data_IF_027267654671
#
_entry.id   IF_027267654671
#
_cell.length_a   1.000
_cell.length_b   1.000
_cell.length_c   1.000
_cell.angle_alpha   90.00
_cell.angle_beta   90.00
_cell.angle_gamma   90.00
#
_symmetry.space_group_name_H-M   'P 1'
#
loop_
_entity.id
_entity.type
_entity.pdbx_description
1 polymer ?
#
# COMPACT_ATOMS: atom_id res chain seq x y z
N UNK A 1 -12.84 -16.19 -0.95
CA UNK A 1 -13.56 -16.96 0.06
C UNK A 1 -13.78 -17.81 -1.41
N UNK A 2 -13.86 -18.99 -1.94
CA UNK A 2 -14.11 -19.66 -3.05
C UNK A 2 -15.78 -20.41 -2.60
N UNK A 3 -16.34 -19.94 -3.64
CA UNK A 3 -18.15 -21.01 -4.01
C UNK A 3 -18.30 -21.93 -4.92
N UNK A 4 -18.49 -23.14 -4.56
CA UNK A 4 -18.82 -23.95 -5.56
C UNK A 4 -17.66 -24.29 -6.59
N UNK A 5 -16.28 -24.37 -6.12
CA UNK A 5 -14.80 -24.71 -6.90
C UNK A 5 -14.09 -24.82 -5.53
N UNK A 6 -13.00 -25.98 -6.28
CA UNK A 6 -11.50 -26.07 -5.63
C UNK A 6 -11.04 -25.15 -4.97
N UNK A 7 -11.22 -24.93 -3.32
CA UNK A 7 -10.11 -23.88 -2.76
C UNK A 7 -8.99 -23.60 -3.09
N UNK A 8 -8.34 -24.41 -4.20
CA UNK A 8 -6.77 -23.98 -4.11
C UNK A 8 -6.25 -24.41 -5.82
N UNK A 9 -5.17 -22.90 -5.97
CA UNK A 9 -4.83 -23.02 -7.34
C UNK A 9 -5.03 -21.55 -7.84
N UNK A 10 -4.74 -20.64 -6.98
CA UNK A 10 -4.80 -19.28 -7.20
C UNK A 10 -3.63 -18.81 -8.21
N UNK A 11 -4.32 -17.82 -9.42
CA UNK A 11 -3.60 -17.58 -10.49
C UNK A 11 -3.44 -16.06 -10.25
N UNK A 12 -2.24 -15.79 -10.32
CA UNK A 12 -1.43 -14.28 -10.12
C UNK A 12 -2.23 -13.58 -11.47
N UNK A 13 -2.52 -12.35 -10.70
CA UNK A 13 -3.53 -11.47 -10.66
C UNK A 13 -5.13 -11.51 -10.74
N UNK A 14 -5.33 -13.05 -10.46
CA UNK A 14 -7.11 -12.78 -10.67
C UNK A 14 -7.28 -13.49 -9.20
N UNK A 15 -6.54 -14.11 -8.32
CA UNK A 15 -6.59 -14.43 -7.02
C UNK A 15 -5.52 -13.79 -6.14
N UNK A 16 -5.47 -12.80 -5.82
CA UNK A 16 -4.17 -12.69 -4.68
C UNK A 16 -4.48 -13.85 -3.49
N UNK A 17 -3.36 -14.69 -3.53
CA UNK A 17 -3.36 -15.53 -2.40
C UNK A 17 -3.65 -14.91 -1.30
N UNK A 18 -4.66 -15.31 -0.11
CA UNK A 18 -5.24 -15.23 0.38
C UNK A 18 -4.50 -16.07 1.94
N UNK A 19 -4.54 -15.34 3.07
CA UNK A 19 -4.26 -15.88 4.40
C UNK A 19 -4.31 -14.55 5.77
N UNK A 20 -4.81 -15.17 6.71
CA UNK A 20 -5.11 -14.45 7.57
C UNK A 20 -4.51 -15.42 8.70
N UNK A 21 -4.69 -15.05 10.16
CA UNK A 21 -4.63 -15.51 11.36
C UNK A 21 -2.98 -16.44 11.61
N UNK A 22 -2.91 -17.71 11.85
CA UNK A 22 -1.45 -18.06 12.06
C UNK A 22 -0.60 -17.93 10.43
N UNK A 23 -0.85 -17.77 9.51
CA UNK A 23 -0.58 -18.05 8.32
C UNK A 23 0.00 -16.85 7.79
N UNK A 24 -0.06 -15.91 8.49
CA UNK A 24 1.13 -14.33 8.05
C UNK A 24 0.26 -13.55 7.96
N UNK A 25 0.90 -12.03 7.39
CA UNK A 25 0.45 -10.72 7.31
C UNK A 25 -0.44 -10.03 6.26
N UNK A 26 -0.81 -10.84 5.12
CA UNK A 26 -1.49 -10.92 4.13
C UNK A 26 -0.81 -10.25 2.82
N UNK A 27 0.61 -9.80 2.90
CA UNK A 27 1.51 -9.25 1.81
C UNK A 27 1.89 -10.05 0.65
N UNK A 28 0.95 -10.93 0.49
CA UNK A 28 0.86 -12.26 -0.35
C UNK A 28 1.60 -12.03 -1.90
N UNK A 29 2.52 -12.43 -2.00
CA UNK A 29 2.78 -12.57 -3.57
C UNK A 29 1.79 -13.00 -4.59
N UNK A 30 2.02 -12.17 -5.85
CA UNK A 30 0.51 -12.27 -6.61
C UNK A 30 0.04 -11.14 -6.44
N UNK A 31 0.27 -9.77 -5.46
CA UNK A 31 -0.66 -9.02 -5.56
C UNK A 31 0.55 -7.45 -5.65
N UNK A 32 -0.30 -6.29 -5.80
CA UNK A 32 0.75 -4.85 -5.60
C UNK A 32 1.85 -4.71 -4.18
N UNK A 33 0.99 -5.42 -3.56
CA UNK A 33 1.61 -5.10 -2.15
C UNK A 33 1.94 -5.49 -1.81
N UNK A 34 2.50 -6.83 -2.09
CA UNK A 34 3.92 -7.54 -2.12
C UNK A 34 5.62 -6.88 -2.58
N UNK A 35 5.03 -6.18 -3.53
CA UNK A 35 5.94 -5.61 -4.08
C UNK A 35 6.12 -4.18 -3.36
N UNK A 36 5.52 -3.54 -2.52
CA UNK A 36 5.97 -2.63 -1.69
C UNK A 36 6.14 -3.14 -0.59
N UNK A 37 6.38 -4.13 -0.47
CA UNK A 37 7.20 -4.59 0.89
C UNK A 37 9.11 -4.87 0.75
N UNK A 38 9.18 -4.73 -0.81
CA UNK A 38 10.65 -4.64 -0.88
C UNK A 38 10.88 -3.11 -1.42
N UNK A 39 10.34 -2.21 -1.08
CA UNK A 39 10.45 -0.62 -1.22
C UNK A 39 10.21 -0.10 -0.56
N UNK A 40 11.27 0.96 0.22
CA UNK A 40 11.34 2.28 0.54
C UNK A 40 10.33 3.48 0.34
N UNK A 41 9.20 4.14 0.30
CA UNK A 41 8.65 4.99 -0.18
C UNK A 41 9.30 6.19 0.58
N UNK A 42 9.66 7.09 -0.36
CA UNK A 42 10.00 8.62 0.48
C UNK A 42 9.44 9.68 -0.90
N UNK A 43 8.66 10.62 0.04
CA UNK A 43 7.95 11.64 -0.88
C UNK A 43 8.91 12.85 -0.83
N UNK A 44 8.97 13.92 -1.74
CA UNK A 44 9.69 14.55 -2.21
C UNK A 44 8.72 16.01 -2.97
N UNK A 45 9.06 17.17 -1.73
CA UNK A 45 8.29 18.04 -2.13
C UNK A 45 9.36 19.64 -2.52
N UNK A 46 9.01 20.07 -3.45
CA UNK A 46 9.59 21.66 -3.95
C UNK A 46 8.58 22.54 -4.23
N UNK A 47 8.80 23.87 -3.28
CA UNK A 47 7.94 24.97 -3.31
C UNK A 47 9.01 25.97 -3.83
N UNK A 48 8.61 26.26 -5.20
CA UNK A 48 9.44 27.50 -5.91
C UNK A 48 9.19 28.93 -5.29
N UNK A 49 8.40 29.22 -4.45
CA UNK A 49 7.66 30.79 -3.89
C UNK A 49 7.32 30.21 -2.13
N UNK A 50 8.51 30.02 -1.80
CA UNK A 50 8.08 29.59 -0.32
C UNK A 50 7.56 31.24 0.91
N UNK A 51 6.71 31.12 1.60
CA UNK A 51 6.51 32.10 2.65
C UNK A 51 7.64 32.75 2.96
N UNK A 52 7.67 34.05 3.23
CA UNK A 52 8.95 34.69 3.74
C UNK A 52 9.13 35.15 5.40
N UNK A 53 7.57 34.96 6.12
CA UNK A 53 7.04 35.39 6.86
C UNK A 53 6.52 34.11 7.87
N UNK A 54 6.94 34.01 8.64
CA UNK A 54 6.06 33.11 9.85
C UNK A 54 4.77 32.72 10.29
N UNK A 55 4.67 34.43 10.21
CA UNK A 55 3.37 34.60 10.67
C UNK A 55 1.74 34.56 9.66
N UNK A 56 0.33 34.26 10.47
CA UNK A 56 -0.25 33.93 9.72
C UNK A 56 -1.27 34.86 10.13
N UNK A 57 -2.44 34.52 8.70
CA UNK A 57 -3.31 35.75 8.78
C UNK A 57 -4.66 35.95 10.28
N UNK A 58 -4.50 35.15 10.65
CA UNK A 58 -5.29 34.95 12.17
C UNK A 58 -4.53 35.86 13.11
N UNK A 59 -3.65 35.93 12.83
CA UNK A 59 -2.34 36.47 14.33
C UNK A 59 -2.60 37.84 14.15
N UNK A 60 -3.29 39.08 13.58
CA UNK A 60 -3.40 40.24 13.66
C UNK A 60 -3.68 40.86 12.58
#
# INVERSE_FOLDING_TARGET
FYVNDKPTGAVVGQQPFGGGRASGTNDKAGSLWNLVRWVSPRSIKETSASPTDHRYPHMG
#
